data_IF_336497589978
#
_entry.id   IF_336497589978
#
_cell.length_a   1.000
_cell.length_b   1.000
_cell.length_c   1.000
_cell.angle_alpha   90.00
_cell.angle_beta   90.00
_cell.angle_gamma   90.00
#
_symmetry.space_group_name_H-M   'P 1'
#
loop_
_entity.id
_entity.type
_entity.pdbx_description
1 polymer ?
#
# COMPACT_ATOMS: atom_id res chain seq x y z
N UNK A 1 -9.08 16.39 1.43
CA UNK A 1 -7.95 15.76 2.25
C UNK A 1 -6.66 15.51 2.26
N UNK A 2 -5.64 15.86 2.79
CA UNK A 2 -4.46 15.67 2.04
C UNK A 2 -3.97 14.70 2.91
N UNK A 3 -3.86 13.50 1.97
CA UNK A 3 -3.51 11.94 2.43
C UNK A 3 -2.33 11.83 1.94
N UNK A 4 -1.41 11.50 3.33
CA UNK A 4 0.90 11.80 3.25
C UNK A 4 1.13 10.15 2.86
N UNK A 5 0.25 9.11 3.79
CA UNK A 5 0.80 7.62 3.80
C UNK A 5 -0.59 6.82 3.85
N UNK A 6 -0.64 5.98 3.14
CA UNK A 6 -1.01 5.13 3.58
C UNK A 6 -0.31 3.53 3.74
N UNK A 7 -0.82 2.57 4.22
CA UNK A 7 -0.05 0.91 4.66
C UNK A 7 -1.13 0.24 4.49
N UNK A 8 -1.40 -0.35 3.22
CA UNK A 8 -2.16 -1.34 2.87
C UNK A 8 -1.85 -3.03 3.01
N UNK A 9 -2.78 -3.91 3.45
CA UNK A 9 -2.56 -4.76 3.72
C UNK A 9 -2.84 -5.57 2.29
N UNK A 10 -2.45 -6.12 1.23
CA UNK A 10 -2.66 -6.41 0.29
C UNK A 10 -2.59 -8.04 0.07
N UNK A 11 -3.52 -9.09 -0.87
CA UNK A 11 -3.38 -10.35 -1.13
C UNK A 11 -2.93 -10.26 -2.84
N UNK A 12 -1.80 -11.21 -2.92
CA UNK A 12 -1.98 -11.67 -4.65
C UNK A 12 -1.35 -13.20 -5.08
N UNK A 13 -1.69 -14.00 -5.69
CA UNK A 13 -1.67 -14.84 -6.06
C UNK A 13 0.18 -15.29 -6.23
N UNK A 14 0.89 -15.89 -5.98
CA UNK A 14 2.28 -16.52 -6.00
C UNK A 14 2.63 -16.09 -7.84
N UNK A 15 1.65 -16.54 -8.51
CA UNK A 15 2.02 -16.56 -9.81
C UNK A 15 1.85 -14.96 -11.08
N UNK A 16 1.25 -14.58 -10.66
CA UNK A 16 1.02 -13.02 -10.83
C UNK A 16 -0.33 -12.49 -10.14
N UNK A 17 0.00 -10.60 -10.29
CA UNK A 17 0.93 -10.04 -10.70
C UNK A 17 2.59 -10.29 -10.19
N UNK A 18 3.49 -9.76 -10.47
CA UNK A 18 4.92 -9.81 -10.08
C UNK A 18 5.05 -8.61 -9.36
N UNK A 19 5.83 -8.48 -7.85
CA UNK A 19 5.88 -7.01 -7.66
C UNK A 19 6.41 -6.26 -8.14
N UNK A 20 7.21 -6.55 -9.17
CA UNK A 20 7.52 -5.02 -10.01
C UNK A 20 6.26 -4.72 -10.90
N UNK A 21 5.04 -5.15 -11.43
CA UNK A 21 3.89 -4.97 -12.14
C UNK A 21 3.12 -4.17 -11.17
N UNK A 22 3.15 -4.96 -10.04
CA UNK A 22 2.42 -3.96 -8.89
C UNK A 22 2.80 -2.53 -8.51
N UNK A 23 4.02 -2.65 -8.16
CA UNK A 23 5.17 -1.41 -7.86
C UNK A 23 4.73 -0.56 -9.22
N UNK A 24 4.57 -0.60 -10.32
CA UNK A 24 4.66 -0.08 -11.49
C UNK A 24 3.42 0.66 -11.67
N UNK A 25 2.23 -0.23 -11.50
CA UNK A 25 0.60 0.05 -11.43
C UNK A 25 0.32 0.91 -9.85
N UNK A 26 1.19 1.02 -9.07
CA UNK A 26 0.72 1.66 -8.09
C UNK A 26 1.78 2.92 -8.23
N UNK A 27 3.15 3.37 -8.54
CA UNK A 27 3.75 4.46 -9.26
C UNK A 27 3.16 5.18 -9.69
N UNK A 28 2.76 4.94 -11.15
CA UNK A 28 1.76 5.47 -12.15
C UNK A 28 0.39 6.55 -11.21
N UNK A 29 0.14 6.07 -10.09
CA UNK A 29 -1.24 6.78 -9.85
C UNK A 29 -0.55 8.23 -9.78
N UNK A 30 -1.20 9.34 -9.73
CA UNK A 30 -0.99 10.74 -9.14
C UNK A 30 -0.75 11.21 -7.74
N UNK A 31 0.12 11.70 -7.44
CA UNK A 31 0.13 11.88 -5.55
C UNK A 31 1.37 11.03 -5.30
N UNK A 32 1.58 9.90 -5.95
CA UNK A 32 2.73 8.74 -5.13
C UNK A 32 3.78 9.65 -5.27
N UNK A 33 4.51 9.51 -4.42
CA UNK A 33 5.68 10.22 -4.67
C UNK A 33 7.05 8.90 -4.33
N UNK A 34 6.81 7.91 -3.50
CA UNK A 34 7.40 6.77 -2.62
C UNK A 34 6.79 5.21 -2.81
N UNK A 35 7.27 4.10 -2.89
CA UNK A 35 6.42 3.15 -2.60
C UNK A 35 7.22 2.18 -2.21
N UNK A 36 7.05 0.95 -1.02
CA UNK A 36 7.20 -0.18 -0.73
C UNK A 36 6.36 -0.89 -0.22
N UNK A 37 6.94 -2.63 -0.90
CA UNK A 37 6.24 -3.20 -1.15
C UNK A 37 7.09 -4.58 0.02
N UNK A 38 6.54 -4.76 0.67
CA UNK A 38 7.26 -6.66 1.24
C UNK A 38 6.16 -7.35 1.57
N UNK A 39 6.97 -8.69 1.21
CA UNK A 39 6.17 -9.92 1.55
C UNK A 39 6.18 -9.98 2.77
N UNK A 40 4.82 -10.07 3.57
CA UNK A 40 4.85 -10.47 5.16
C UNK A 40 4.72 -12.18 4.69
N UNK A 41 3.96 -12.40 4.31
CA UNK A 41 3.64 -14.49 4.82
C UNK A 41 3.97 -14.57 2.77
N UNK A 42 4.35 -16.25 2.76
CA UNK A 42 3.80 -16.61 0.99
C UNK A 42 3.33 -18.13 1.71
N UNK A 43 2.04 -18.31 1.28
CA UNK A 43 1.40 -19.61 0.97
C UNK A 43 1.67 -20.43 0.00
N UNK A 44 0.84 -21.45 -0.43
CA UNK A 44 0.85 -22.46 -1.44
C UNK A 44 0.86 -21.39 -2.85
N UNK A 45 -0.58 -21.01 -2.32
CA UNK A 45 -0.74 -20.15 -3.69
C UNK A 45 -1.07 -18.76 -3.49
N UNK A 46 -0.95 -17.84 -2.42
CA UNK A 46 -0.74 -17.16 -1.65
C UNK A 46 -0.05 -15.92 -1.20
N UNK A 47 0.32 -14.84 -1.56
CA UNK A 47 1.79 -13.82 -1.06
C UNK A 47 0.41 -12.61 -0.31
N UNK A 48 1.02 -12.61 1.28
CA UNK A 48 0.68 -11.51 1.49
C UNK A 48 1.71 -10.10 1.30
N UNK A 49 1.05 -9.29 1.66
CA UNK A 49 2.02 -7.84 1.25
C UNK A 49 1.67 -6.87 2.22
N UNK A 50 3.05 -5.99 2.44
CA UNK A 50 2.43 -4.73 3.34
C UNK A 50 3.12 -4.05 2.19
N UNK A 51 2.26 -2.61 1.61
CA UNK A 51 2.13 -2.05 0.49
C UNK A 51 2.22 -0.55 1.38
N UNK A 52 3.37 0.16 1.81
CA UNK A 52 3.40 1.66 2.44
C UNK A 52 3.72 2.64 0.91
N UNK A 53 2.68 3.42 1.15
CA UNK A 53 2.61 4.51 0.00
C UNK A 53 2.92 5.91 0.38
N UNK A 54 3.36 6.46 -0.04
CA UNK A 54 3.88 8.19 0.28
C UNK A 54 3.92 8.69 -0.63
N UNK A 55 3.21 10.09 -0.39
CA UNK A 55 3.35 11.08 -1.57
C UNK A 55 2.07 12.10 -1.12
N UNK A 56 1.78 12.83 -1.87
CA UNK A 56 0.80 14.14 -1.87
C UNK A 56 -0.41 14.09 -2.33
N UNK A 57 -1.50 14.03 -1.51
CA UNK A 57 -2.80 14.16 -1.87
C UNK A 57 -3.24 13.43 -2.56
N UNK A 58 -2.65 11.96 -1.65
CA UNK A 58 -3.12 10.48 -2.43
C UNK A 58 -4.54 10.31 -2.75
N UNK A 59 -4.77 9.50 -3.76
CA UNK A 59 -6.04 9.36 -4.30
C UNK A 59 -6.58 7.62 -3.95
N UNK A 60 -6.88 7.74 -2.62
CA UNK A 60 -7.31 6.21 -1.68
C UNK A 60 -7.59 5.25 -3.09
N UNK A 61 -9.07 5.74 -3.83
CA UNK A 61 -9.83 4.79 -4.77
C UNK A 61 -8.78 4.49 -5.83
N UNK A 62 -8.30 5.08 -6.19
CA UNK A 62 -7.22 5.28 -7.40
C UNK A 62 -6.02 4.05 -7.33
N UNK A 63 -5.54 4.22 -5.78
CA UNK A 63 -4.56 3.45 -5.52
C UNK A 63 -5.52 1.68 -5.78
N UNK A 64 -6.27 1.46 -4.92
CA UNK A 64 -6.82 0.59 -4.79
C UNK A 64 -7.55 0.25 -5.81
N UNK A 65 -8.03 0.53 -6.95
CA UNK A 65 -8.45 0.58 -8.56
C UNK A 65 -7.07 0.10 -9.22
N UNK A 66 -5.87 0.57 -8.73
CA UNK A 66 -4.61 0.71 -9.31
C UNK A 66 -4.31 -1.50 -9.19
N UNK A 67 -4.17 -1.61 -7.95
CA UNK A 67 -3.95 -2.78 -6.66
C UNK A 67 -4.30 -3.66 -7.82
N UNK A 68 -6.05 -3.63 -7.53
CA UNK A 68 -7.30 -4.07 -8.26
C UNK A 68 -7.14 -4.85 -10.05
N UNK A 69 -6.77 -3.75 -10.53
CA UNK A 69 -6.51 -4.15 -11.89
C UNK A 69 -5.33 -4.21 -12.06
N UNK A 70 -4.50 -4.90 -11.64
CA UNK A 70 -2.86 -5.46 -11.69
C UNK A 70 -2.82 -6.66 -11.00
N UNK A 71 -4.26 -7.15 -10.36
CA UNK A 71 -4.76 -8.53 -9.98
C UNK A 71 -4.22 -9.01 -8.36
N UNK A 72 -3.97 -7.84 -7.76
CA UNK A 72 -4.11 -8.29 -6.14
C UNK A 72 -4.99 -7.87 -5.71
N UNK A 73 -5.30 -7.79 -4.45
CA UNK A 73 -6.64 -7.17 -3.89
C UNK A 73 -6.12 -6.66 -2.00
N UNK A 74 -6.57 -5.51 -1.80
CA UNK A 74 -6.36 -4.91 -0.66
C UNK A 74 -7.44 -5.91 0.22
N UNK A 75 -6.74 -6.05 1.43
CA UNK A 75 -7.26 -6.50 2.66
C UNK A 75 -7.77 -5.42 3.30
N UNK A 76 -7.16 -5.00 3.77
CA UNK A 76 -7.29 -4.04 4.87
C UNK A 76 -6.15 -2.56 4.82
N UNK A 77 -6.79 -1.41 5.10
CA UNK A 77 -5.96 -0.28 4.98
C UNK A 77 -5.56 -0.31 6.76
N UNK A 78 -4.26 -0.38 6.98
CA UNK A 78 -3.76 -0.61 7.92
C UNK A 78 -3.35 0.72 9.56
N UNK A 79 -2.96 1.70 8.31
CA UNK A 79 -2.21 3.07 8.55
C UNK A 79 -2.72 4.01 7.74
N UNK A 80 -3.04 5.30 8.00
CA UNK A 80 -3.39 5.86 7.40
C UNK A 80 -2.66 7.60 8.31
N UNK A 81 -2.17 8.32 7.35
CA UNK A 81 -1.22 9.63 7.72
C UNK A 81 -1.86 10.50 6.88
N UNK A 82 -2.44 11.91 7.44
CA UNK A 82 -2.94 12.81 6.53
C UNK A 82 -2.36 14.35 7.13
N UNK A 83 -2.25 15.66 6.31
CA UNK A 83 -2.00 16.50 7.06
C UNK A 83 -1.42 16.76 5.93
N UNK A 84 -0.24 18.06 6.50
CA UNK A 84 1.22 18.75 5.70
C UNK A 84 2.57 18.01 6.40
N UNK A 85 2.30 17.52 7.23
CA UNK A 85 3.69 16.49 7.57
C UNK A 85 3.54 14.84 7.83
N UNK A 86 4.54 14.00 7.54
CA UNK A 86 4.59 12.67 8.19
C UNK A 86 4.11 12.90 9.77
N UNK A 87 3.10 11.82 10.86
CA UNK A 87 2.92 11.85 11.82
C UNK A 87 3.17 10.53 12.40
N UNK A 88 4.95 9.96 12.39
CA UNK A 88 4.70 8.48 13.26
C UNK A 88 3.86 8.23 13.97
N UNK A 89 3.69 7.02 14.57
CA UNK A 89 2.60 6.99 15.19
C UNK A 89 3.43 7.06 16.73
N UNK A 90 2.30 7.63 17.59
CA UNK A 90 3.33 7.40 19.12
C UNK A 90 3.33 6.28 19.87
N UNK A 91 4.28 5.48 20.10
CA UNK A 91 4.91 4.19 21.05
C UNK A 91 4.24 4.51 22.45
N UNK A 92 2.81 4.27 22.66
CA UNK A 92 2.41 4.07 24.14
C UNK A 92 2.53 2.59 24.56
N UNK A 93 3.67 3.38 25.59
CA UNK A 93 3.44 1.96 26.65
C UNK A 93 2.87 1.95 27.37
N UNK A 94 2.32 0.86 27.14
CA UNK A 94 1.27 -0.13 27.93
C UNK A 94 2.14 -0.77 29.29
N UNK A 95 2.11 -0.22 30.30
CA UNK A 95 2.70 -0.77 31.29
C UNK A 95 1.80 -1.55 32.17
#
# INVERSE_FOLDING_TARGET
MNIRRLLLDVDKMVSRPSLIELAKAISDVSGVEALNIVVSEIDIETMDLDVTIEGNNLDYDKIVEAIETAGAVVHSLDEIVVGSKILERAISRRT
#
